data_IF_066857022225
#
_entry.id   IF_066857022225
#
_cell.length_a   1.000
_cell.length_b   1.000
_cell.length_c   1.000
_cell.angle_alpha   90.00
_cell.angle_beta   90.00
_cell.angle_gamma   90.00
#
_symmetry.space_group_name_H-M   'P 1'
#
loop_
_entity.id
_entity.type
_entity.pdbx_description
1 polymer ?
#
# COMPACT_ATOMS: atom_id res chain seq x y z
N UNK A 1 11.04 -16.23 9.77
CA UNK A 1 10.03 -16.50 10.38
C UNK A 1 8.82 -16.11 9.23
N UNK A 2 8.98 -15.00 8.76
CA UNK A 2 7.36 -14.11 8.18
C UNK A 2 6.82 -15.52 7.12
N UNK A 3 8.00 -16.74 6.23
CA UNK A 3 7.31 -17.68 5.99
C UNK A 3 6.59 -18.71 6.32
N UNK A 4 6.48 -18.85 7.73
CA UNK A 4 6.40 -19.62 8.27
C UNK A 4 4.45 -19.08 9.30
N UNK A 5 5.25 -17.88 9.93
CA UNK A 5 4.45 -16.72 10.92
C UNK A 5 4.86 -15.53 11.00
N UNK A 6 4.60 -14.69 10.15
CA UNK A 6 4.78 -13.29 10.40
C UNK A 6 4.31 -12.93 11.95
N UNK A 7 5.41 -11.93 12.12
CA UNK A 7 4.80 -11.15 13.68
C UNK A 7 4.35 -9.54 13.41
N UNK A 8 3.48 -9.35 13.84
CA UNK A 8 3.20 -7.88 13.77
C UNK A 8 3.24 -7.18 15.35
N UNK A 9 3.48 -6.19 15.28
CA UNK A 9 3.62 -5.32 16.60
C UNK A 9 2.61 -4.41 16.46
N UNK A 10 1.76 -3.79 17.26
CA UNK A 10 0.83 -3.20 17.75
C UNK A 10 1.41 -1.98 18.56
N UNK A 11 1.71 -0.15 18.03
CA UNK A 11 2.00 0.81 18.88
C UNK A 11 1.03 1.55 19.33
N UNK A 12 0.73 2.17 20.35
CA UNK A 12 -0.16 3.28 20.37
C UNK A 12 0.39 4.28 21.53
N UNK A 13 -0.01 5.23 20.52
CA UNK A 13 0.25 6.96 21.21
C UNK A 13 -0.69 8.24 21.70
N UNK A 14 -0.66 8.29 23.10
CA UNK A 14 -1.87 8.88 23.99
C UNK A 14 -1.69 10.45 23.66
N UNK A 15 -0.19 10.94 23.43
CA UNK A 15 0.16 12.49 23.17
C UNK A 15 0.43 12.56 21.89
N UNK A 16 -0.27 12.68 20.65
CA UNK A 16 -0.19 12.76 19.38
C UNK A 16 1.42 12.42 18.61
N UNK A 17 1.72 11.33 18.87
CA UNK A 17 2.22 10.45 18.35
C UNK A 17 4.58 10.81 18.76
N UNK A 18 4.02 11.72 20.34
CA UNK A 18 5.29 11.70 20.63
C UNK A 18 6.27 10.87 21.50
N UNK A 19 5.67 9.94 22.48
CA UNK A 19 6.15 8.87 22.68
C UNK A 19 4.40 7.80 22.03
N UNK A 20 5.20 6.33 21.93
CA UNK A 20 4.86 4.93 21.61
C UNK A 20 4.99 4.29 22.54
N UNK A 21 4.22 3.10 22.80
CA UNK A 21 4.16 2.06 23.81
C UNK A 21 3.70 1.01 22.42
N UNK A 22 4.39 -0.05 22.73
CA UNK A 22 3.93 -1.27 22.23
C UNK A 22 3.03 -2.14 23.76
N UNK A 23 1.50 -1.81 22.44
CA UNK A 23 0.44 -2.42 23.25
C UNK A 23 0.16 -4.04 23.62
N UNK A 24 0.59 -4.71 21.85
CA UNK A 24 0.30 -5.72 21.40
C UNK A 24 1.12 -6.46 20.27
N UNK A 25 1.26 -8.13 20.94
CA UNK A 25 2.49 -8.89 20.17
C UNK A 25 1.07 -9.80 18.98
N UNK A 26 1.36 -9.61 17.60
CA UNK A 26 0.32 -10.65 17.15
C UNK A 26 0.89 -11.68 16.05
N UNK A 27 0.95 -13.01 16.22
CA UNK A 27 1.76 -14.04 15.48
C UNK A 27 0.38 -14.70 14.50
N UNK A 28 1.18 -14.82 13.19
CA UNK A 28 0.12 -14.96 11.65
C UNK A 28 -0.18 -13.71 11.25
N UNK A 29 0.02 -12.03 11.51
CA UNK A 29 0.10 -11.83 10.56
C UNK A 29 1.03 -10.95 9.51
N UNK A 30 0.59 -10.46 8.28
CA UNK A 30 1.76 -9.97 7.52
C UNK A 30 1.05 -9.11 6.70
N UNK A 31 1.76 -7.90 5.80
CA UNK A 31 1.51 -6.98 5.15
C UNK A 31 0.33 -6.49 5.18
N UNK A 32 -0.01 -6.06 6.84
CA UNK A 32 -1.90 -5.81 7.15
C UNK A 32 -1.77 -3.95 7.07
N UNK A 33 -3.07 -3.76 6.86
CA UNK A 33 -3.66 -2.53 7.43
C UNK A 33 -4.40 -2.69 8.30
N UNK A 34 -3.84 -1.55 9.20
CA UNK A 34 -4.75 -0.90 10.79
C UNK A 34 -6.37 0.05 9.80
N UNK A 35 -7.58 -0.05 10.56
CA UNK A 35 -8.77 0.67 10.05
C UNK A 35 -9.98 0.35 11.17
N UNK A 36 -10.07 1.24 11.42
CA UNK A 36 -11.75 1.49 11.93
C UNK A 36 -12.71 1.32 11.72
N UNK A 37 -13.87 0.41 11.58
CA UNK A 37 -15.01 0.14 11.35
C UNK A 37 -15.97 -0.40 12.21
N UNK A 38 -17.07 0.16 12.38
CA UNK A 38 -18.18 0.16 13.22
C UNK A 38 -17.63 -0.29 14.44
N UNK A 39 -17.16 0.98 14.93
CA UNK A 39 -16.55 1.32 16.30
C UNK A 39 -15.39 0.22 16.97
N UNK A 40 -15.13 -0.59 16.01
CA UNK A 40 -13.66 -1.27 16.46
C UNK A 40 -12.31 -1.74 15.64
N UNK A 41 -11.39 -1.73 16.00
CA UNK A 41 -10.10 -2.13 15.20
C UNK A 41 -10.37 -3.29 14.48
N UNK A 42 -9.52 -2.88 13.08
CA UNK A 42 -9.15 -4.58 12.25
C UNK A 42 -8.34 -4.30 11.75
N UNK A 43 -7.79 -5.84 11.95
CA UNK A 43 -6.85 -5.69 11.24
C UNK A 43 -6.52 -6.86 9.77
N UNK A 44 -6.45 -6.31 8.80
CA UNK A 44 -6.57 -7.29 7.52
C UNK A 44 -5.33 -7.04 6.53
N UNK A 45 -4.84 -8.36 6.14
CA UNK A 45 -3.55 -8.57 5.18
C UNK A 45 -3.59 -10.02 4.75
N UNK A 46 -2.21 -11.21 5.02
CA UNK A 46 -2.34 -12.37 4.91
C UNK A 46 -1.47 -12.47 6.17
N UNK A 47 -1.86 -13.83 6.33
CA UNK A 47 -1.40 -14.96 7.62
C UNK A 47 0.46 -14.76 7.74
N UNK A 48 1.10 -15.04 6.86
CA UNK A 48 2.24 -15.48 6.28
C UNK A 48 2.59 -14.42 5.12
N UNK A 49 3.71 -14.37 4.18
CA UNK A 49 4.55 -14.31 3.21
C UNK A 49 3.96 -15.59 2.32
N UNK A 50 2.82 -14.54 1.53
CA UNK A 50 1.93 -15.65 0.24
C UNK A 50 1.02 -16.31 0.89
N UNK A 51 0.63 -16.02 2.46
CA UNK A 51 -0.62 -16.96 2.72
C UNK A 51 -1.93 -15.96 2.38
N UNK A 52 -3.22 -17.34 3.10
CA UNK A 52 -4.45 -17.00 3.37
C UNK A 52 -4.63 -15.45 3.65
N UNK A 53 -5.89 -14.64 3.11
CA UNK A 53 -6.37 -13.22 2.81
C UNK A 53 -7.23 -13.31 4.37
N UNK A 54 -6.77 -12.78 5.37
CA UNK A 54 -7.30 -12.93 7.08
C UNK A 54 -7.76 -11.64 7.11
N UNK A 55 -8.53 -11.48 8.54
CA UNK A 55 -8.83 -10.41 9.16
C UNK A 55 -8.74 -10.58 10.73
N UNK A 56 -8.86 -9.65 11.97
CA UNK A 56 -8.75 -9.51 12.52
C UNK A 56 -9.29 -8.47 13.38
N UNK A 57 -10.15 -9.13 14.83
CA UNK A 57 -10.94 -8.00 15.09
C UNK A 57 -10.20 -7.50 16.86
N UNK A 58 -10.25 -5.86 16.75
CA UNK A 58 -9.82 -5.78 18.59
C UNK A 58 -11.27 -5.07 18.95
N UNK A 59 -11.73 -4.95 20.42
CA UNK A 59 -12.89 -4.90 21.09
C UNK A 59 -12.17 -3.89 22.51
N UNK A 60 -11.04 -4.09 22.60
CA UNK A 60 -9.86 -3.34 23.26
C UNK A 60 -8.91 -2.49 23.20
N UNK A 61 -8.97 -1.07 22.15
CA UNK A 61 -8.13 -0.63 21.58
C UNK A 61 -7.16 -1.28 21.06
N UNK A 62 -6.90 -2.58 20.61
CA UNK A 62 -5.82 -2.98 20.25
C UNK A 62 -4.97 -3.84 21.38
N UNK A 63 -5.36 -3.88 22.40
CA UNK A 63 -4.32 -4.52 23.57
C UNK A 63 -4.84 -6.67 23.12
N UNK A 64 -5.91 -6.92 22.51
CA UNK A 64 -6.01 -8.48 22.23
C UNK A 64 -6.75 -8.41 20.58
N UNK A 65 -6.64 -9.10 19.97
CA UNK A 65 -6.98 -9.50 18.79
C UNK A 65 -7.97 -11.05 18.38
N UNK A 66 -8.64 -11.00 17.63
CA UNK A 66 -9.14 -12.41 17.36
C UNK A 66 -8.38 -13.21 16.24
N UNK A 67 -8.40 -14.39 16.52
CA UNK A 67 -7.57 -15.37 15.70
C UNK A 67 -8.88 -15.86 14.62
N UNK A 68 -8.28 -16.13 13.85
CA UNK A 68 -8.56 -16.11 12.34
C UNK A 68 -8.55 -17.86 12.29
N UNK A 69 -9.98 -18.54 12.00
CA UNK A 69 -10.06 -20.31 12.48
C UNK A 69 -10.37 -20.31 10.75
N UNK A 70 -11.74 -19.80 10.43
CA UNK A 70 -12.81 -20.48 9.40
C UNK A 70 -13.45 -19.33 8.62
N UNK A 71 -14.18 -19.26 7.55
CA UNK A 71 -14.77 -18.34 7.26
C UNK A 71 -15.75 -18.15 7.94
N UNK A 72 -16.10 -18.16 8.59
CA UNK A 72 -17.02 -17.66 9.89
C UNK A 72 -16.10 -16.51 10.79
N UNK A 73 -14.70 -16.79 11.12
CA UNK A 73 -13.92 -16.33 12.05
C UNK A 73 -13.13 -16.04 11.40
N UNK A 74 -13.01 -14.84 10.59
CA UNK A 74 -11.93 -14.17 9.83
C UNK A 74 -10.71 -14.92 8.69
N UNK A 75 -11.22 -16.06 8.52
CA UNK A 75 -10.20 -16.20 7.12
C UNK A 75 -11.24 -16.51 5.87
N UNK A 76 -10.82 -15.14 5.23
CA UNK A 76 -11.67 -14.41 4.11
C UNK A 76 -11.50 -15.08 3.05
N UNK A 77 -10.25 -15.33 2.47
CA UNK A 77 -9.97 -16.41 1.42
C UNK A 77 -8.69 -16.98 2.12
N UNK A 78 -9.16 -18.65 1.06
CA UNK A 78 -8.12 -19.66 1.34
C UNK A 78 -7.06 -19.75 0.22
N UNK A 79 -5.68 -19.66 0.82
CA UNK A 79 -4.67 -20.20 -0.95
C UNK A 79 -3.50 -19.14 -0.40
N UNK A 80 -2.91 -18.73 -1.42
CA UNK A 80 -1.61 -17.68 -1.46
C UNK A 80 -2.01 -16.10 -1.95
N UNK A 81 -2.18 -15.26 -1.12
CA UNK A 81 -2.38 -13.87 -1.80
C UNK A 81 -1.45 -13.06 -1.14
N UNK A 82 -1.38 -11.98 -1.47
CA UNK A 82 -0.68 -11.09 -1.13
C UNK A 82 -1.04 -9.17 -0.72
N UNK A 83 -0.65 -8.39 0.06
CA UNK A 83 -0.71 -7.14 -0.37
C UNK A 83 0.06 -6.27 0.36
N UNK A 84 -0.29 -4.92 0.31
CA UNK A 84 0.71 -4.24 1.55
C UNK A 84 -0.26 -3.52 2.60
N UNK A 85 0.37 -2.83 2.97
CA UNK A 85 -1.02 -1.68 4.18
C UNK A 85 -1.23 -0.58 3.13
N UNK A 86 -2.06 -0.66 2.62
CA UNK A 86 -2.88 0.18 1.39
C UNK A 86 -4.10 0.58 2.20
N UNK A 87 -4.62 1.73 1.57
CA UNK A 87 -6.15 2.11 2.33
C UNK A 87 -6.79 1.53 1.99
N UNK A 88 -7.86 1.16 3.01
CA UNK A 88 -9.25 1.21 2.81
C UNK A 88 -10.08 2.00 2.32
N UNK A 89 -11.32 2.37 1.33
CA UNK A 89 -11.94 3.65 1.05
C UNK A 89 -13.73 3.09 1.96
N UNK A 90 -14.14 3.82 1.89
CA UNK A 90 -15.60 3.79 2.18
C UNK A 90 -16.69 4.51 1.20
N UNK A 91 -16.96 4.02 -0.06
CA UNK A 91 -17.96 4.39 -1.23
C UNK A 91 -19.31 3.48 -1.42
N UNK A 92 -20.13 4.33 -1.87
CA UNK A 92 -21.30 3.44 -2.37
C UNK A 92 -22.04 2.49 -1.17
N UNK A 93 -21.93 2.85 -0.07
CA UNK A 93 -22.42 1.92 1.17
C UNK A 93 -21.57 0.81 1.10
N UNK A 94 -19.86 0.65 0.76
CA UNK A 94 -19.69 -0.25 0.68
C UNK A 94 -18.12 0.30 1.06
N UNK A 95 -17.37 -0.63 2.07
CA UNK A 95 -16.25 -1.17 1.95
C UNK A 95 -14.81 -1.85 0.79
N UNK A 96 -14.37 -1.10 0.57
CA UNK A 96 -13.49 -1.30 -0.68
C UNK A 96 -11.75 -1.47 -0.19
N UNK A 97 -11.20 -3.22 -0.71
CA UNK A 97 -9.65 -3.35 -0.50
C UNK A 97 -9.15 -4.05 -1.49
N UNK A 98 -8.04 -3.61 -1.61
CA UNK A 98 -7.32 -3.81 -3.07
C UNK A 98 -6.24 -5.36 -2.55
N UNK A 99 -6.23 -6.25 -2.68
CA UNK A 99 -5.55 -7.34 -2.74
C UNK A 99 -5.06 -7.72 -3.98
N UNK A 100 -3.74 -8.86 -3.54
CA UNK A 100 -3.48 -9.49 -4.96
C UNK A 100 -3.18 -11.26 -4.81
N UNK A 101 -3.50 -11.65 -6.23
CA UNK A 101 -3.49 -13.20 -6.26
C UNK A 101 -1.98 -13.66 -5.91
N UNK A 102 -1.72 -14.72 -5.36
CA UNK A 102 0.09 -14.98 -5.93
C UNK A 102 -0.25 -16.41 -6.28
N UNK A 103 -1.34 -16.94 -6.38
CA UNK A 103 -1.66 -18.19 -6.84
C UNK A 103 -0.96 -18.29 -8.42
N UNK A 104 -0.63 -17.55 -9.44
CA UNK A 104 -0.41 -17.18 -10.51
C UNK A 104 0.77 -18.41 -11.20
N UNK A 105 0.70 -18.66 -12.61
CA UNK A 105 1.34 -19.89 -13.19
C UNK A 105 2.70 -19.98 -12.97
N UNK A 106 3.60 -18.21 -13.35
CA UNK A 106 4.74 -18.47 -13.09
C UNK A 106 5.43 -17.57 -11.78
N UNK A 107 5.84 -18.86 -11.07
CA UNK A 107 5.98 -18.81 -9.81
C UNK A 107 7.43 -18.08 -9.29
N UNK A 108 7.23 -16.45 -9.92
CA UNK A 108 8.37 -15.34 -10.08
C UNK A 108 7.94 -14.16 -9.34
N UNK A 109 8.66 -13.44 -8.74
CA UNK A 109 8.09 -12.54 -7.97
C UNK A 109 7.70 -10.97 -8.96
N UNK A 110 6.48 -10.39 -8.62
CA UNK A 110 5.90 -9.27 -9.41
C UNK A 110 5.16 -10.05 -10.57
N UNK A 111 5.54 -11.19 -11.85
CA UNK A 111 4.99 -12.31 -12.49
C UNK A 111 3.93 -12.86 -11.71
N UNK A 112 3.95 -13.82 -10.90
CA UNK A 112 2.80 -14.72 -10.13
C UNK A 112 1.65 -13.83 -9.71
N UNK A 113 1.65 -12.33 -9.44
CA UNK A 113 0.87 -11.84 -8.82
C UNK A 113 -0.02 -11.48 -10.01
N UNK A 114 -1.31 -11.36 -9.32
CA UNK A 114 -3.04 -10.95 -10.28
C UNK A 114 -3.81 -9.86 -9.24
N UNK A 115 -3.64 -8.70 -9.71
CA UNK A 115 -4.93 -7.49 -9.14
C UNK A 115 -6.05 -8.08 -9.10
N UNK A 116 -6.53 -7.62 -7.83
CA UNK A 116 -8.05 -7.75 -7.63
C UNK A 116 -8.49 -6.92 -6.65
N UNK A 117 -10.00 -6.65 -6.32
CA UNK A 117 -10.69 -5.86 -5.32
C UNK A 117 -11.12 -6.81 -4.16
N UNK A 118 -11.39 -6.53 -3.42
CA UNK A 118 -12.50 -7.18 -2.33
C UNK A 118 -13.15 -5.33 -2.20
N UNK A 119 -14.28 -5.83 -1.58
CA UNK A 119 -15.58 -4.98 -0.75
C UNK A 119 -16.84 -5.67 0.12
N UNK A 120 -17.06 -5.28 0.98
CA UNK A 120 -18.09 -5.84 1.87
C UNK A 120 -18.95 -4.64 1.96
N UNK A 121 -20.51 -4.93 2.32
CA UNK A 121 -21.37 -3.38 2.52
C UNK A 121 -21.44 -3.49 3.87
N UNK A 122 -21.24 -1.43 4.64
CA UNK A 122 -20.75 -1.49 5.63
C UNK A 122 -21.68 -2.05 6.72
N UNK A 123 -23.05 -2.06 6.52
CA UNK A 123 -23.92 -3.03 7.85
C UNK A 123 -23.38 -4.57 8.31
N UNK A 124 -22.45 -5.20 6.85
CA UNK A 124 -22.19 -6.44 7.44
C UNK A 124 -20.92 -6.94 7.83
N UNK A 125 -20.95 -7.85 8.83
CA UNK A 125 -19.70 -8.19 9.37
C UNK A 125 -18.59 -8.79 8.69
N UNK A 126 -17.47 -8.09 8.73
CA UNK A 126 -16.20 -8.23 8.20
C UNK A 126 -15.79 -9.27 8.59
N UNK A 127 -15.91 -10.06 9.89
CA UNK A 127 -15.27 -11.44 10.36
C UNK A 127 -15.59 -12.21 9.42
N UNK A 128 -17.20 -12.52 8.72
CA UNK A 128 -17.92 -13.21 7.76
C UNK A 128 -17.30 -13.24 6.39
N UNK A 129 -16.71 -14.24 5.70
CA UNK A 129 -15.83 -14.59 3.99
C UNK A 129 -17.33 -14.20 3.22
N UNK A 130 -18.61 -14.88 3.73
CA UNK A 130 -19.36 -14.98 2.35
C UNK A 130 -20.10 -13.39 2.48
N UNK A 131 -20.09 -12.46 3.52
CA UNK A 131 -20.29 -10.91 3.49
C UNK A 131 -19.22 -10.23 2.37
N UNK A 132 -17.92 -10.82 1.85
CA UNK A 132 -17.13 -10.20 0.78
C UNK A 132 -17.53 -10.59 -0.27
N UNK A 133 -17.49 -9.30 -1.06
CA UNK A 133 -17.24 -9.81 -2.53
C UNK A 133 -16.15 -9.86 -3.37
N UNK A 134 -15.33 -10.50 -3.92
CA UNK A 134 -14.64 -10.63 -4.88
C UNK A 134 -14.24 -10.17 -6.35
N UNK A 135 -13.80 -9.50 -6.62
CA UNK A 135 -13.71 -9.24 -8.48
C UNK A 135 -12.66 -10.58 -9.11
N UNK A 136 -12.95 -10.20 -10.19
CA UNK A 136 -12.05 -11.19 -10.98
C UNK A 136 -10.84 -10.93 -10.94
N UNK A 137 -9.87 -11.67 -11.24
CA UNK A 137 -8.16 -11.33 -11.02
C UNK A 137 -7.44 -11.02 -12.48
N UNK A 138 -6.95 -9.80 -12.44
CA UNK A 138 -6.07 -9.75 -13.31
C UNK A 138 -4.69 -10.18 -13.29
N UNK A 139 -4.21 -11.20 -13.81
CA UNK A 139 -2.53 -11.87 -14.21
C UNK A 139 -2.01 -10.80 -15.01
N UNK A 140 -0.67 -11.49 -14.69
CA UNK A 140 0.90 -10.92 -15.65
C UNK A 140 0.43 -10.89 -17.12
N UNK A 141 0.40 -10.09 -17.97
CA UNK A 141 0.83 -10.18 -19.11
C UNK A 141 2.18 -9.63 -19.53
N UNK A 142 2.73 -10.37 -20.39
CA UNK A 142 4.16 -10.30 -20.82
C UNK A 142 3.92 -9.39 -22.36
N UNK A 143 3.05 -9.16 -22.87
CA UNK A 143 3.21 -7.87 -23.64
C UNK A 143 3.26 -6.49 -23.10
N UNK A 144 3.07 -6.43 -21.80
CA UNK A 144 2.88 -5.14 -21.57
C UNK A 144 4.38 -4.88 -21.17
N UNK A 145 4.89 -3.00 -21.71
CA UNK A 145 6.17 -2.51 -21.76
C UNK A 145 6.93 -3.19 -23.45
N UNK A 146 6.53 -3.73 -23.95
CA UNK A 146 7.02 -4.13 -25.39
C UNK A 146 8.16 -5.45 -24.04
N UNK A 147 7.46 -6.16 -23.57
CA UNK A 147 8.03 -7.33 -22.79
C UNK A 147 8.70 -7.19 -21.08
N UNK A 148 8.77 -5.56 -20.26
CA UNK A 148 9.40 -5.06 -19.81
C UNK A 148 9.12 -5.04 -18.71
N UNK A 149 7.21 -5.61 -18.68
CA UNK A 149 6.43 -5.75 -18.03
C UNK A 149 7.03 -6.51 -16.42
N UNK A 150 7.66 -6.57 -15.47
CA UNK A 150 8.04 -6.88 -14.09
C UNK A 150 6.65 -7.90 -13.18
N UNK A 151 5.67 -6.58 -13.18
CA UNK A 151 4.61 -7.05 -12.07
C UNK A 151 3.67 -5.73 -12.16
N UNK A 152 2.62 -5.95 -11.40
CA UNK A 152 1.54 -4.89 -10.50
C UNK A 152 1.40 -5.07 -9.12
N UNK A 153 1.69 -4.65 -8.38
CA UNK A 153 1.46 -4.87 -6.79
C UNK A 153 1.02 -3.61 -6.00
N UNK A 154 0.50 -3.96 -4.61
CA UNK A 154 0.37 -2.75 -3.66
C UNK A 154 -1.05 -1.67 -3.99
N UNK A 155 -1.88 -2.61 -4.72
CA UNK A 155 -3.06 -1.63 -4.97
C UNK A 155 -3.77 -0.83 -3.73
N UNK A 156 -4.28 0.82 -4.86
CA UNK A 156 -4.90 1.39 -3.47
C UNK A 156 -6.59 1.62 -4.51
N UNK A 157 -7.45 1.30 -3.50
CA UNK A 157 -8.66 1.47 -3.67
C UNK A 157 -8.99 3.05 -3.38
N UNK A 158 -9.33 3.76 -4.43
CA UNK A 158 -9.42 5.25 -4.57
C UNK A 158 -10.73 5.81 -5.60
N UNK A 159 -11.61 6.49 -5.32
CA UNK A 159 -12.55 7.03 -5.71
C UNK A 159 -12.28 7.90 -6.89
N UNK A 160 -12.21 7.86 -8.34
CA UNK A 160 -11.79 8.56 -9.11
C UNK A 160 -12.56 9.64 -9.47
N UNK A 161 -12.22 10.81 -9.94
CA UNK A 161 -13.23 11.61 -10.47
C UNK A 161 -14.52 11.34 -11.43
N UNK A 162 -14.52 10.24 -11.75
CA UNK A 162 -15.62 9.80 -12.40
C UNK A 162 -16.77 9.32 -11.67
N UNK A 163 -16.14 9.28 -10.17
CA UNK A 163 -17.03 8.79 -8.98
C UNK A 163 -16.88 6.97 -9.17
N UNK A 164 -15.82 6.70 -9.51
CA UNK A 164 -16.02 5.30 -9.71
C UNK A 164 -14.56 4.47 -8.50
N UNK A 165 -15.04 3.18 -8.23
CA UNK A 165 -14.13 2.79 -7.56
C UNK A 165 -12.91 2.56 -8.93
N UNK A 166 -11.36 2.75 -8.14
CA UNK A 166 -10.21 2.74 -8.78
C UNK A 166 -9.36 2.02 -8.18
N UNK A 167 -8.28 0.96 -8.32
CA UNK A 167 -6.91 0.01 -7.94
C UNK A 167 -6.08 0.86 -8.88
N UNK A 168 -5.00 1.75 -8.09
CA UNK A 168 -4.14 1.84 -8.49
C UNK A 168 -2.97 1.56 -7.72
N UNK A 169 -2.02 0.89 -8.63
CA UNK A 169 -0.83 -0.36 -8.34
C UNK A 169 0.30 0.52 -8.40
N UNK A 170 1.19 -0.15 -7.77
CA UNK A 170 2.89 0.15 -8.74
C UNK A 170 3.06 -0.75 -9.37
N UNK A 171 4.05 0.14 -10.30
CA UNK A 171 4.47 -1.03 -11.64
C UNK A 171 5.94 -1.07 -11.57
N UNK A 172 6.12 -2.60 -11.80
CA UNK A 172 7.54 -2.81 -11.95
C UNK A 172 7.94 -3.39 -13.33
N UNK A 173 8.99 -2.11 -13.62
CA UNK A 173 9.48 -1.83 -14.95
C UNK A 173 11.27 -1.88 -14.67
N UNK A 174 11.79 -2.78 -15.13
CA UNK A 174 13.31 -2.52 -14.75
C UNK A 174 13.40 -1.81 -16.11
N UNK A 175 13.89 -1.70 -17.17
CA UNK A 175 14.25 -1.43 -18.66
C UNK A 175 14.52 0.13 -18.63
N UNK A 176 13.81 1.30 -17.68
CA UNK A 176 14.12 2.43 -17.47
C UNK A 176 13.78 2.95 -15.92
N UNK A 177 14.81 3.93 -15.84
CA UNK A 177 14.08 4.74 -14.87
C UNK A 177 12.40 5.62 -14.50
N UNK A 178 11.87 6.02 -15.54
CA UNK A 178 10.95 6.06 -15.67
C UNK A 178 9.64 5.24 -15.05
N UNK A 179 9.44 5.78 -14.60
CA UNK A 179 7.92 5.02 -13.48
C UNK A 179 6.83 5.26 -13.94
N UNK A 180 5.74 4.36 -13.07
CA UNK A 180 4.67 3.89 -13.63
C UNK A 180 3.44 3.61 -13.04
N UNK A 181 2.23 4.09 -12.79
CA UNK A 181 1.19 3.19 -11.82
C UNK A 181 0.14 2.47 -12.93
N UNK A 182 -0.02 1.54 -12.57
CA UNK A 182 -1.30 0.90 -12.87
C UNK A 182 -3.26 1.41 -12.47
N UNK A 183 -3.82 2.33 -13.70
CA UNK A 183 -4.86 2.15 -13.27
C UNK A 183 -6.11 1.25 -13.34
N UNK A 184 -6.86 0.01 -12.70
CA UNK A 184 -7.65 -1.08 -12.89
C UNK A 184 -8.59 -0.14 -12.47
N UNK A 185 -9.77 -0.42 -13.32
CA UNK A 185 -11.09 0.40 -13.22
C UNK A 185 -12.12 -0.86 -12.51
N UNK A 186 -12.61 -0.55 -11.33
CA UNK A 186 -13.70 -1.65 -10.46
C UNK A 186 -15.26 -1.07 -10.84
N UNK A 187 -15.80 -2.23 -11.39
CA UNK A 187 -17.65 -1.67 -11.47
C UNK A 187 -18.13 -2.13 -9.71
N UNK A 188 -19.14 -1.18 -10.05
CA UNK A 188 -19.67 -0.41 -9.06
C UNK A 188 -20.09 -1.75 -7.98
N UNK A 189 -20.61 -3.18 -8.60
CA UNK A 189 -21.01 -4.27 -7.55
C UNK A 189 -19.54 -4.76 -7.32
N UNK A 190 -18.59 -4.14 -7.25
CA UNK A 190 -17.09 -5.22 -6.95
C UNK A 190 -16.56 -6.33 -7.83
N UNK A 191 -17.85 -7.23 -8.72
CA UNK A 191 -17.16 -8.32 -9.26
C UNK A 191 -15.76 -8.14 -10.33
N UNK A 192 -16.19 -6.75 -10.96
CA UNK A 192 -15.45 -6.99 -12.51
C UNK A 192 -14.29 -6.06 -12.13
N UNK A 193 -12.81 -6.30 -11.96
CA UNK A 193 -12.04 -5.71 -12.27
C UNK A 193 -11.50 -5.29 -14.35
N UNK A 194 -11.13 -4.48 -14.28
CA UNK A 194 -10.90 -4.14 -15.67
C UNK A 194 -9.77 -3.11 -15.95
N UNK A 195 -8.56 -3.27 -17.09
CA UNK A 195 -8.13 -3.12 -17.17
C UNK A 195 -7.52 -2.44 -18.94
N UNK A 196 -7.24 -0.89 -19.57
CA UNK A 196 -7.19 -0.47 -20.63
C UNK A 196 -5.48 -0.79 -21.01
N UNK A 197 -4.97 -1.30 -21.67
CA UNK A 197 -4.11 -1.69 -22.11
C UNK A 197 -3.45 -0.66 -23.15
N UNK A 198 -4.45 0.56 -23.46
CA UNK A 198 -3.37 1.94 -23.95
C UNK A 198 -3.21 3.15 -23.24
N UNK A 199 -4.27 3.04 -22.21
CA UNK A 199 -4.86 4.26 -20.90
C UNK A 199 -4.26 3.40 -19.45
N UNK A 200 -4.19 2.50 -19.37
CA UNK A 200 -4.00 2.07 -17.82
C UNK A 200 -2.65 2.25 -17.03
N UNK A 201 -1.94 2.32 -18.24
CA UNK A 201 -0.46 2.82 -17.69
C UNK A 201 -0.09 4.66 -17.59
N UNK A 202 -0.50 5.08 -16.23
CA UNK A 202 0.50 6.61 -16.38
C UNK A 202 1.72 6.86 -15.58
N UNK A 203 1.92 7.91 -16.14
CA UNK A 203 3.37 8.52 -15.50
C UNK A 203 3.26 8.77 -13.95
N UNK A 204 4.10 8.25 -12.83
CA UNK A 204 3.51 8.23 -11.76
C UNK A 204 4.99 8.84 -10.75
N UNK A 205 4.93 9.41 -10.26
CA UNK A 205 6.19 9.44 -9.36
C UNK A 205 6.76 9.08 -7.99
N UNK A 206 7.47 8.04 -7.89
CA UNK A 206 7.36 6.91 -7.00
C UNK A 206 6.88 5.80 -7.51
N UNK A 207 6.26 5.48 -8.75
CA UNK A 207 5.86 4.39 -9.31
C UNK A 207 5.82 3.08 -9.20
N UNK A 208 7.38 2.71 -8.86
CA UNK A 208 7.94 1.55 -8.81
C UNK A 208 7.95 0.84 -7.21
N UNK A 209 7.65 1.99 -6.42
CA UNK A 209 7.75 1.53 -4.88
C UNK A 209 6.42 1.54 -4.45
N UNK A 210 6.22 1.01 -3.49
CA UNK A 210 4.91 1.65 -2.67
C UNK A 210 4.47 3.01 -2.39
N UNK A 211 3.13 3.38 -2.73
CA UNK A 211 2.93 4.70 -2.65
C UNK A 211 1.29 4.52 -1.53
N UNK A 212 0.89 5.64 -1.48
CA UNK A 212 -0.51 5.74 -0.38
C UNK A 212 -1.22 6.88 -1.46
N UNK A 213 -2.50 6.66 -1.63
CA UNK A 213 -3.30 7.95 -2.64
C UNK A 213 -4.50 8.06 -1.04
N UNK A 214 -4.52 8.94 -1.09
CA UNK A 214 -5.84 9.74 -0.55
C UNK A 214 -6.67 11.14 -1.23
N UNK A 215 -7.69 11.25 -1.38
CA UNK A 215 -8.11 12.35 -1.76
C UNK A 215 -8.41 13.49 -0.51
N UNK A 216 -7.99 14.39 -0.54
CA UNK A 216 -8.53 15.81 0.36
C UNK A 216 -9.82 16.55 -0.57
N UNK A 217 -10.84 16.32 0.31
CA UNK A 217 -12.42 16.79 -0.04
C UNK A 217 -12.21 18.47 -0.26
N UNK A 218 -11.44 19.03 0.66
CA UNK A 218 -11.10 20.70 0.79
C UNK A 218 -10.40 21.01 -0.54
N UNK A 219 -9.35 20.88 -0.76
CA UNK A 219 -9.01 20.96 -2.12
C UNK A 219 -9.19 20.17 -3.53
N UNK A 220 -10.32 19.36 -3.03
CA UNK A 220 -10.40 18.31 -4.63
C UNK A 220 -9.24 17.99 -5.33
N UNK A 221 -8.09 17.36 -4.39
CA UNK A 221 -6.90 16.76 -5.10
C UNK A 221 -7.16 15.73 -4.28
N UNK A 222 -6.16 14.85 -5.20
CA UNK A 222 -5.77 13.74 -4.78
C UNK A 222 -3.96 13.66 -4.15
N UNK A 223 -3.83 13.29 -2.95
CA UNK A 223 -2.20 13.33 -2.74
C UNK A 223 -1.75 11.86 -2.31
N UNK A 224 -0.47 11.89 -2.42
CA UNK A 224 0.30 10.69 -2.15
C UNK A 224 1.98 11.24 -1.37
N UNK A 225 2.58 10.13 -0.42
CA UNK A 225 3.51 10.37 0.07
C UNK A 225 4.19 9.21 -0.63
N UNK A 226 5.52 9.64 -1.79
CA UNK A 226 6.25 8.57 -2.43
C UNK A 226 7.47 8.59 -2.73
N UNK A 227 8.22 7.48 -2.79
CA UNK A 227 9.58 7.61 -2.97
C UNK A 227 10.15 8.20 -4.74
N UNK A 228 10.07 9.40 -4.49
CA UNK A 228 10.22 9.70 -5.77
C UNK A 228 11.63 10.07 -6.12
N UNK A 229 12.26 9.80 -7.27
CA UNK A 229 13.61 10.26 -8.37
C UNK A 229 13.74 11.32 -8.33
N UNK A 230 14.88 12.41 -8.08
CA UNK A 230 15.30 13.06 -9.09
C UNK A 230 15.99 13.16 -9.82
N UNK A 231 15.40 13.80 -10.97
CA UNK A 231 16.14 13.87 -12.26
C UNK A 231 18.25 13.60 -12.13
N UNK A 232 18.81 14.38 -11.62
CA UNK A 232 19.97 14.51 -11.12
C UNK A 232 20.30 13.30 -10.86
N UNK A 233 19.31 12.37 -9.79
CA UNK A 233 19.64 10.90 -9.51
C UNK A 233 19.36 9.89 -10.18
N UNK A 234 18.69 10.03 -11.15
CA UNK A 234 18.27 9.45 -12.61
C UNK A 234 19.79 9.72 -13.22
N UNK A 235 20.07 10.54 -13.56
CA UNK A 235 20.98 10.39 -14.77
C UNK A 235 21.98 10.36 -14.19
N UNK A 236 22.47 10.30 -13.21
CA UNK A 236 23.59 9.72 -12.34
C UNK A 236 23.51 8.33 -12.27
N UNK A 237 22.72 7.21 -12.23
CA UNK A 237 22.06 5.73 -12.22
C UNK A 237 21.46 5.91 -13.18
N UNK A 238 21.77 5.48 -14.43
CA UNK A 238 21.60 4.72 -15.85
C UNK A 238 21.39 3.40 -15.64
N UNK A 239 20.42 2.91 -15.99
CA UNK A 239 20.65 0.91 -16.06
C UNK A 239 19.44 0.61 -14.70
N UNK A 240 19.94 1.57 -13.28
CA UNK A 240 19.31 1.06 -12.10
C UNK A 240 17.92 0.60 -12.09
N UNK A 241 17.42 -0.30 -11.65
CA UNK A 241 16.52 -0.80 -11.59
C UNK A 241 15.49 0.79 -10.29
N UNK A 242 14.55 1.45 -10.47
CA UNK A 242 13.78 2.34 -10.33
C UNK A 242 13.29 2.12 -8.77
N UNK A 243 12.89 0.65 -8.44
CA UNK A 243 12.88 0.18 -7.08
C UNK A 243 13.48 0.16 -5.85
N UNK A 244 15.02 0.24 -6.72
CA UNK A 244 15.65 0.04 -5.56
C UNK A 244 16.61 1.48 -5.38
N UNK A 245 15.99 2.26 -5.83
CA UNK A 245 16.03 4.15 -5.66
C UNK A 245 14.74 4.43 -4.09
N UNK A 246 15.23 4.88 -3.41
CA UNK A 246 14.26 5.02 -2.11
C UNK A 246 15.00 6.25 -0.95
N UNK A 247 15.81 6.79 -1.21
CA UNK A 247 16.51 7.95 -0.16
C UNK A 247 15.64 9.57 -0.20
N UNK A 248 14.57 9.35 -1.38
CA UNK A 248 13.76 10.44 -1.27
C UNK A 248 12.01 10.51 -1.08
N UNK A 249 11.58 11.34 -0.07
CA UNK A 249 10.59 11.03 -0.23
C UNK A 249 9.61 12.06 -0.35
N UNK A 250 8.79 12.27 -1.66
CA UNK A 250 8.37 13.72 -2.03
C UNK A 250 6.74 13.82 -1.95
N UNK A 251 5.96 14.75 -1.00
CA UNK A 251 4.73 14.91 -1.30
C UNK A 251 4.33 15.28 -2.60
N UNK A 252 3.12 14.59 -3.47
CA UNK A 252 2.63 15.00 -4.64
C UNK A 252 1.29 14.80 -5.01
N UNK A 253 0.87 15.47 -5.69
CA UNK A 253 -0.65 15.64 -5.40
C UNK A 253 -1.24 15.33 -7.34
N UNK A 254 -2.47 15.58 -7.29
CA UNK A 254 -3.04 14.94 -8.59
C UNK A 254 -4.65 15.89 -8.58
N UNK A 255 -5.45 16.56 -9.97
CA UNK A 255 -6.52 16.49 -10.26
C UNK A 255 -8.00 15.35 -10.41
N UNK A 256 -6.66 14.45 -11.01
CA UNK A 256 -7.91 14.12 -11.95
C UNK A 256 -7.01 12.03 -11.89
N UNK A 257 -6.24 11.83 -10.63
CA UNK A 257 -5.53 10.14 -10.49
C UNK A 257 -4.33 10.10 -11.60
N UNK A 258 -4.23 10.83 -13.16
CA UNK A 258 -3.34 10.55 -13.93
C UNK A 258 -2.40 11.23 -14.24
N UNK A 259 -2.50 12.27 -13.66
CA UNK A 259 -1.37 13.77 -14.17
C UNK A 259 -0.64 14.19 -12.61
N UNK A 260 0.26 13.68 -12.30
CA UNK A 260 0.84 14.13 -10.63
C UNK A 260 1.72 15.00 -11.00
N UNK A 261 1.58 15.84 -9.89
CA UNK A 261 2.63 16.81 -9.51
C UNK A 261 4.10 16.78 -8.27
N UNK A 262 5.19 17.11 -8.61
CA UNK A 262 5.57 17.73 -7.26
C UNK A 262 5.13 18.32 -6.53
N UNK A 263 4.54 18.23 -5.31
CA UNK A 263 4.79 19.56 -4.35
C UNK A 263 5.95 20.09 -3.99
N UNK A 264 6.74 19.08 -2.95
CA UNK A 264 8.00 18.81 -2.03
C UNK A 264 8.27 17.80 -1.76
N UNK A 265 10.00 18.20 -1.68
CA UNK A 265 10.54 17.06 -1.29
C UNK A 265 10.64 17.00 0.51
N UNK A 266 10.19 15.77 1.43
CA UNK A 266 9.91 15.67 2.29
C UNK A 266 10.76 15.31 3.23
N UNK A 267 11.73 14.33 2.76
CA UNK A 267 13.23 13.57 3.35
C UNK A 267 13.96 13.37 2.17
N UNK A 268 15.44 13.38 2.26
CA UNK A 268 16.10 13.48 1.09
C UNK A 268 17.62 12.68 1.59
N UNK A 269 18.40 12.06 1.48
CA UNK A 269 19.33 11.64 1.93
C UNK A 269 20.32 11.53 0.16
N UNK A 270 21.99 11.91 0.74
CA UNK A 270 22.56 11.62 -0.68
C UNK A 270 22.66 10.52 -0.88
N UNK A 271 23.22 9.24 -0.06
CA UNK A 271 23.17 7.69 -0.35
C UNK A 271 22.30 7.09 -0.39
N UNK A 272 22.24 6.91 -1.67
CA UNK A 272 20.96 5.62 -2.63
C UNK A 272 20.93 4.23 -1.79
N UNK A 273 22.06 3.72 -1.05
CA UNK A 273 22.19 2.08 -1.18
C UNK A 273 21.84 1.85 -0.02
N UNK A 274 22.06 2.73 1.64
CA UNK A 274 22.20 2.06 2.85
C UNK A 274 20.87 3.10 3.12
N UNK A 275 20.44 4.47 2.70
CA UNK A 275 19.27 5.58 2.86
C UNK A 275 18.19 5.22 2.46
N UNK A 276 16.79 5.27 2.97
CA UNK A 276 15.71 5.55 2.98
C UNK A 276 14.54 5.72 3.09
N UNK A 277 13.33 6.19 3.30
CA UNK A 277 12.30 6.66 3.56
C UNK A 277 10.75 6.26 3.09
N UNK A 278 10.72 5.08 3.46
CA UNK A 278 9.85 3.85 2.46
C UNK A 278 8.51 3.60 3.26
N UNK A 279 7.65 2.78 2.28
CA UNK A 279 6.31 1.89 2.78
C UNK A 279 5.26 2.95 3.21
N UNK A 280 5.89 4.40 3.29
CA UNK A 280 4.99 5.20 4.43
C UNK A 280 3.34 5.29 4.11
N UNK A 281 2.63 5.17 5.04
CA UNK A 281 1.75 5.00 5.22
C UNK A 281 1.30 6.31 6.33
N UNK A 282 0.20 6.95 5.73
CA UNK A 282 -0.10 8.84 6.05
C UNK A 282 -2.02 8.98 6.34
N UNK A 283 -2.11 10.12 7.70
CA UNK A 283 -3.50 9.98 7.23
C UNK A 283 -3.28 12.11 7.31
N UNK A 284 -4.38 12.55 6.83
CA UNK A 284 -4.96 13.66 7.27
C UNK A 284 -4.97 13.50 8.87
N UNK A 285 -4.50 14.89 9.38
CA UNK A 285 -4.98 15.43 10.43
C UNK A 285 -5.37 17.20 10.19
N UNK A 286 -6.76 17.30 10.13
CA UNK A 286 -7.13 18.66 9.56
C UNK A 286 -5.86 19.29 8.39
N UNK A 287 -5.41 20.55 8.85
CA UNK A 287 -4.61 21.23 7.99
C UNK A 287 -3.07 20.31 7.74
N UNK A 288 -2.98 19.33 8.27
CA UNK A 288 -1.97 18.39 8.75
C UNK A 288 -1.92 17.18 8.16
N UNK A 289 -0.45 16.76 7.71
CA UNK A 289 -0.32 14.79 7.33
C UNK A 289 0.22 14.28 8.62
N UNK A 290 -0.66 13.57 8.99
CA UNK A 290 0.47 12.24 9.97
C UNK A 290 1.24 11.31 8.96
N UNK A 291 2.15 10.83 9.16
CA UNK A 291 2.83 9.65 8.94
C UNK A 291 3.92 8.79 9.51
N UNK A 292 3.53 7.73 9.29
CA UNK A 292 4.43 6.37 10.00
C UNK A 292 5.35 6.22 8.31
N UNK A 293 6.73 5.91 8.97
CA UNK A 293 7.65 5.41 7.93
C UNK A 293 8.83 4.89 8.03
N UNK A 294 8.71 3.48 7.42
CA UNK A 294 10.03 2.48 7.22
C UNK A 294 11.01 3.53 7.47
N UNK A 295 12.36 3.66 7.95
CA UNK A 295 13.12 4.57 7.76
C UNK A 295 14.53 3.80 7.83
N UNK A 296 15.18 3.46 6.45
CA UNK A 296 16.76 3.39 6.64
C UNK A 296 17.41 4.61 6.54
N UNK A 297 18.57 3.96 8.03
CA UNK A 297 19.37 5.23 8.33
C UNK A 297 20.32 4.47 9.00
N UNK A 298 21.44 5.58 9.26
CA UNK A 298 22.56 5.26 10.19
C UNK A 298 21.88 4.73 11.36
N UNK A 299 22.52 3.90 12.57
CA UNK A 299 22.40 3.98 13.88
C UNK A 299 23.37 3.79 14.23
N UNK A 300 23.71 3.17 16.03
CA UNK A 300 25.21 2.93 16.46
C UNK A 300 25.87 1.96 16.48
N UNK A 301 25.54 1.34 15.60
CA UNK A 301 25.93 -0.19 14.86
C UNK A 301 26.07 -0.07 13.32
N UNK A 302 25.99 -0.84 12.81
CA UNK A 302 26.39 -0.70 11.05
C UNK A 302 25.20 -0.19 10.36
N UNK A 303 23.97 1.11 10.74
CA UNK A 303 23.28 1.48 10.44
C UNK A 303 22.30 0.23 9.12
N UNK A 304 21.63 0.63 8.78
CA UNK A 304 20.91 -0.15 7.90
C UNK A 304 21.70 -0.86 6.73
N UNK A 305 20.49 -1.98 6.42
CA UNK A 305 21.35 -3.33 5.80
C UNK A 305 21.25 -2.56 4.30
N UNK A 306 20.39 -2.12 3.71
CA UNK A 306 19.94 -0.92 2.62
C UNK A 306 18.97 -0.57 2.41
N UNK A 307 18.50 0.37 1.76
CA UNK A 307 17.29 1.10 1.75
C UNK A 307 15.99 0.76 1.34
N UNK A 308 15.70 -0.26 1.64
CA UNK A 308 14.46 -1.30 1.44
C UNK A 308 14.23 -2.37 3.06
N UNK A 309 15.28 -2.57 3.45
CA UNK A 309 15.80 -3.10 4.76
C UNK A 309 15.82 -2.71 5.90
N UNK A 310 14.83 -1.36 6.24
CA UNK A 310 14.77 -0.20 7.05
C UNK A 310 14.81 -1.11 8.54
N UNK A 311 16.07 -0.44 9.53
CA UNK A 311 16.15 -0.77 10.89
C UNK A 311 15.33 0.62 11.98
N UNK A 312 14.68 1.12 11.27
CA UNK A 312 13.65 1.95 12.18
C UNK A 312 12.36 2.31 11.88
N UNK A 313 11.40 2.45 12.73
CA UNK A 313 10.28 2.82 12.36
C UNK A 313 9.50 4.22 12.93
N UNK A 314 9.75 5.30 12.39
CA UNK A 314 9.34 6.97 12.46
C UNK A 314 8.00 7.43 12.32
N UNK A 315 8.08 8.22 13.14
CA UNK A 315 6.41 9.13 12.74
C UNK A 315 6.76 10.42 12.73
N UNK A 316 6.62 11.04 11.79
CA UNK A 316 6.62 12.79 11.46
C UNK A 316 5.01 13.65 11.53
N UNK A 317 5.11 14.51 11.15
CA UNK A 317 3.97 15.49 11.25
C UNK A 317 4.11 16.41 10.11
N UNK A 318 3.55 16.67 9.07
CA UNK A 318 3.91 18.08 7.90
C UNK A 318 2.56 18.50 8.29
N UNK A 319 3.39 19.72 8.86
CA UNK A 319 2.23 21.07 8.99
C UNK A 319 1.52 21.94 7.56
N UNK A 320 0.59 22.07 7.90
CA UNK A 320 -0.09 22.61 6.62
C UNK A 320 0.60 22.64 5.14
N UNK A 321 0.37 21.23 5.09
CA UNK A 321 0.72 20.39 3.67
C UNK A 321 -0.05 21.51 2.53
N UNK A 322 -1.33 21.69 2.37
CA UNK A 322 -1.59 22.62 1.36
C UNK A 322 -1.16 23.65 0.95
N UNK A 323 -0.14 24.38 1.38
CA UNK A 323 0.10 25.58 1.99
C UNK A 323 1.40 25.27 0.99
#
# INVERSE_FOLDING_TARGET
TEHSSAVSRIYRSKNKGKTWEMISEINGQFWSKLFVHQSHIYLMGTHKHHGNAIIRRSMDEGATWTNPTDAENGLLLAGEYHCAPMPLIVHEGRLWRAMEDAMGPIKVWGKRYGSFMMSIPLDKNPMQAANWTKSNVLGYDSTYFNGAFGGWIEGNAVVGPDGGVWNMLRVDNKTSLQEYAAMVKISANGTQASFDRSMGFIAFPGGSKKFTIRFDPETKLYWTLSNYIPEEVKNANPGKNPASIRNTLALCFSSDLKNWQLKKIVFQHPDIIKHGFQYVDWLFDGKNILLACRTAYDDAFEGAHNNHDANYLTFFRIKKFRK
#
